data_IF_254394056655
#
_entry.id   IF_254394056655
#
_cell.length_a   1.000
_cell.length_b   1.000
_cell.length_c   1.000
_cell.angle_alpha   90.00
_cell.angle_beta   90.00
_cell.angle_gamma   90.00
#
_symmetry.space_group_name_H-M   'P 1'
#
loop_
_entity.id
_entity.type
_entity.pdbx_description
1 polymer ?
#
# COMPACT_ATOMS: atom_id res chain seq x y z
N UNK A 1 13.78 6.68 -2.76
CA UNK A 1 12.24 6.94 -3.95
C UNK A 1 13.69 6.01 -4.95
N UNK A 2 12.87 4.83 -5.52
CA UNK A 2 13.92 3.97 -6.74
C UNK A 2 14.03 4.59 -8.26
N UNK A 3 15.14 4.65 -8.57
CA UNK A 3 15.66 4.78 -9.70
C UNK A 3 14.63 3.70 -10.90
N UNK A 4 13.84 4.44 -11.86
CA UNK A 4 12.88 3.36 -12.57
C UNK A 4 12.73 4.00 -14.04
N UNK A 5 13.11 2.70 -15.03
CA UNK A 5 12.78 2.55 -16.69
C UNK A 5 11.57 1.97 -16.72
N UNK A 6 10.76 2.56 -18.12
CA UNK A 6 10.07 1.96 -19.01
C UNK A 6 11.17 1.11 -20.25
N UNK A 7 10.44 0.00 -20.61
CA UNK A 7 11.21 -0.50 -21.92
C UNK A 7 9.79 -0.81 -22.18
N UNK A 8 9.87 -0.62 -23.92
CA UNK A 8 8.74 -0.81 -24.99
C UNK A 8 9.36 -2.19 -25.94
N UNK A 9 8.32 -3.02 -26.28
CA UNK A 9 8.97 -4.73 -26.78
C UNK A 9 7.86 -4.56 -27.47
N UNK A 10 8.35 -5.01 -28.52
CA UNK A 10 7.68 -4.84 -30.20
C UNK A 10 7.87 -6.57 -30.57
N UNK A 11 6.77 -7.58 -30.97
CA UNK A 11 7.30 -9.10 -31.29
C UNK A 11 8.25 -8.80 -32.68
N UNK A 12 8.42 -10.12 -33.26
CA UNK A 12 9.23 -10.04 -34.51
C UNK A 12 7.72 -10.34 -35.45
N UNK A 13 7.98 -9.57 -36.71
CA UNK A 13 7.55 -10.30 -37.82
C UNK A 13 6.67 -11.63 -37.59
N UNK A 14 4.95 -12.25 -37.61
CA UNK A 14 5.14 -13.71 -37.69
C UNK A 14 4.78 -13.86 -36.17
N UNK A 15 5.19 -13.76 -35.16
CA UNK A 15 4.90 -14.16 -33.96
C UNK A 15 3.81 -13.38 -33.76
N UNK A 16 2.60 -14.41 -33.14
CA UNK A 16 1.33 -14.24 -32.20
C UNK A 16 1.56 -13.53 -31.17
N UNK A 17 0.63 -12.67 -30.66
CA UNK A 17 0.68 -12.45 -29.08
C UNK A 17 0.88 -13.01 -28.03
N UNK A 18 0.62 -14.35 -28.09
CA UNK A 18 0.43 -15.67 -26.98
C UNK A 18 1.41 -16.00 -27.52
N UNK A 19 2.02 -16.03 -28.34
CA UNK A 19 4.05 -16.57 -28.47
C UNK A 19 4.85 -16.05 -27.85
N UNK A 20 4.53 -14.46 -28.25
CA UNK A 20 5.70 -13.33 -27.54
C UNK A 20 5.56 -13.29 -26.22
N UNK A 21 4.17 -13.13 -25.39
CA UNK A 21 4.24 -13.53 -24.28
C UNK A 21 4.77 -14.83 -23.89
N UNK A 22 4.52 -15.86 -24.18
CA UNK A 22 4.89 -17.08 -23.70
C UNK A 22 6.80 -17.27 -23.85
N UNK A 23 7.11 -17.45 -24.40
CA UNK A 23 8.37 -16.62 -24.85
C UNK A 23 9.06 -15.57 -23.75
N UNK A 24 8.78 -14.74 -23.55
CA UNK A 24 8.71 -13.64 -22.56
C UNK A 24 8.77 -13.84 -21.45
N UNK A 25 8.11 -14.15 -20.65
CA UNK A 25 7.57 -15.07 -19.39
C UNK A 25 8.62 -15.99 -19.10
N UNK A 26 8.49 -17.43 -19.86
CA UNK A 26 8.81 -18.74 -20.04
C UNK A 26 10.03 -18.84 -20.21
N UNK A 27 11.06 -18.04 -21.59
CA UNK A 27 12.35 -18.06 -21.67
C UNK A 27 13.17 -16.94 -21.02
N UNK A 28 12.32 -15.90 -21.84
CA UNK A 28 13.18 -14.22 -21.90
C UNK A 28 13.62 -13.87 -20.40
N UNK A 29 12.91 -13.61 -19.61
CA UNK A 29 13.08 -13.35 -18.36
C UNK A 29 13.90 -13.95 -17.31
N UNK A 30 13.38 -15.34 -17.35
CA UNK A 30 14.45 -16.35 -16.34
C UNK A 30 15.85 -15.89 -16.84
N UNK A 31 16.07 -15.91 -18.17
CA UNK A 31 17.73 -15.69 -18.98
C UNK A 31 18.45 -14.43 -18.27
N UNK A 32 17.07 -13.06 -18.84
CA UNK A 32 17.51 -11.95 -18.05
C UNK A 32 17.66 -11.85 -16.64
N UNK A 33 16.99 -13.11 -15.99
CA UNK A 33 16.89 -13.19 -14.38
C UNK A 33 18.59 -13.74 -13.99
N UNK A 34 19.28 -14.63 -14.33
CA UNK A 34 20.32 -15.68 -14.38
C UNK A 34 21.30 -14.73 -15.08
N UNK A 35 21.65 -14.07 -15.69
CA UNK A 35 22.25 -13.22 -16.33
C UNK A 35 22.68 -11.85 -15.32
N UNK A 36 21.47 -11.26 -15.06
CA UNK A 36 22.05 -10.15 -13.99
C UNK A 36 22.15 -10.45 -12.56
N UNK A 37 21.59 -11.62 -11.88
CA UNK A 37 21.84 -12.43 -10.45
C UNK A 37 21.80 -11.32 -9.63
N UNK A 38 22.77 -10.81 -8.80
CA UNK A 38 22.40 -9.77 -8.15
C UNK A 38 22.33 -8.32 -8.40
N UNK A 39 22.75 -7.60 -9.69
CA UNK A 39 21.94 -6.38 -10.19
C UNK A 39 20.34 -6.73 -10.82
N UNK A 40 19.72 -7.76 -10.55
CA UNK A 40 18.44 -7.99 -11.06
C UNK A 40 17.67 -6.79 -10.35
N UNK A 41 16.71 -5.94 -11.19
CA UNK A 41 15.96 -4.91 -10.62
C UNK A 41 15.13 -5.42 -9.35
N UNK A 42 14.95 -4.27 -8.24
CA UNK A 42 14.05 -4.41 -7.32
C UNK A 42 12.74 -5.15 -7.50
N UNK A 43 12.51 -4.13 -8.97
CA UNK A 43 10.53 -5.16 -9.42
C UNK A 43 10.63 -5.05 -10.98
N UNK A 44 10.57 -5.87 -11.89
CA UNK A 44 10.45 -6.41 -13.05
C UNK A 44 9.00 -6.30 -13.24
N UNK A 45 8.48 -5.54 -13.64
CA UNK A 45 6.81 -5.62 -13.85
C UNK A 45 6.50 -5.30 -15.59
N UNK A 46 5.88 -6.74 -16.02
CA UNK A 46 5.88 -6.66 -18.00
C UNK A 46 3.75 -6.45 -17.79
N UNK A 47 3.67 -5.69 -18.96
CA UNK A 47 2.26 -5.31 -18.93
C UNK A 47 2.20 -5.63 -20.71
N UNK A 48 1.22 -6.00 -21.15
CA UNK A 48 0.74 -6.94 -22.31
C UNK A 48 -0.34 -6.06 -23.01
N UNK A 49 -0.02 -5.82 -24.00
CA UNK A 49 -1.09 -4.63 -24.47
C UNK A 49 -2.51 -5.71 -24.64
N UNK A 50 -3.76 -5.53 -24.47
CA UNK A 50 -5.04 -6.46 -25.13
C UNK A 50 -5.01 -6.28 -26.06
N UNK A 51 -5.04 -6.78 -27.13
CA UNK A 51 -5.44 -6.93 -28.60
C UNK A 51 -6.30 -7.91 -28.92
N UNK A 52 -7.43 -7.87 -30.05
CA UNK A 52 -8.11 -8.64 -30.59
C UNK A 52 -7.82 -9.21 -32.22
N UNK A 53 -8.43 -10.58 -32.07
CA UNK A 53 -8.55 -10.66 -33.48
C UNK A 53 -9.54 -10.06 -34.39
N UNK A 54 -9.43 -9.28 -35.48
CA UNK A 54 -9.96 -8.52 -36.23
C UNK A 54 -9.17 -9.57 -37.85
N UNK A 55 -10.45 -9.64 -38.26
CA UNK A 55 -10.05 -9.15 -40.42
C UNK A 55 -10.34 -8.11 -41.42
N UNK A 56 -10.29 -7.15 -40.75
CA UNK A 56 -10.21 -5.52 -41.10
C UNK A 56 -9.04 -4.48 -40.99
N UNK A 57 -9.02 -4.00 -41.90
CA UNK A 57 -7.50 -3.72 -42.46
C UNK A 57 -7.25 -2.03 -41.47
N UNK A 58 -6.41 -2.52 -40.69
CA UNK A 58 -6.38 -1.11 -39.52
C UNK A 58 -4.52 -0.73 -40.25
N UNK A 59 -4.41 0.64 -40.43
CA UNK A 59 -3.51 1.54 -40.69
C UNK A 59 -1.91 0.80 -40.32
N UNK A 60 -2.35 -0.37 -39.01
CA UNK A 60 -0.49 -0.58 -38.76
C UNK A 60 0.15 -1.81 -39.35
N UNK A 61 0.92 -1.33 -40.26
CA UNK A 61 1.80 -2.32 -41.06
C UNK A 61 2.21 -3.62 -40.13
N UNK A 62 2.79 -4.12 -38.44
CA UNK A 62 3.17 -4.52 -38.03
C UNK A 62 2.03 -5.37 -36.85
N UNK A 63 0.64 -5.21 -37.21
CA UNK A 63 0.13 -5.61 -36.36
C UNK A 63 -1.70 -5.85 -36.84
N UNK A 64 -1.30 -5.53 -38.03
CA UNK A 64 -3.01 -5.58 -38.99
C UNK A 64 -4.26 -6.07 -38.64
N UNK A 65 -3.74 -7.90 -38.08
CA UNK A 65 -4.63 -8.85 -37.95
C UNK A 65 -4.84 -8.84 -36.28
N UNK A 66 -4.59 -8.19 -35.52
CA UNK A 66 -4.56 -8.05 -33.88
C UNK A 66 -3.97 -6.81 -33.34
N UNK A 67 -5.56 -6.32 -33.97
CA UNK A 67 -5.45 -4.45 -33.31
C UNK A 67 -5.11 -4.19 -32.18
N UNK A 68 -4.64 -3.24 -31.24
CA UNK A 68 -4.87 -3.02 -29.85
C UNK A 68 -5.79 -2.71 -29.63
N UNK A 69 -6.71 -2.47 -28.25
CA UNK A 69 -7.79 -2.16 -27.71
C UNK A 69 -7.79 -0.48 -27.59
N UNK A 70 -7.70 0.41 -28.22
CA UNK A 70 -7.56 1.76 -28.31
C UNK A 70 -8.50 2.20 -27.70
N UNK A 71 -8.72 3.02 -27.04
CA UNK A 71 -10.10 3.84 -25.86
C UNK A 71 -9.73 5.37 -26.20
N UNK A 72 -8.27 5.60 -26.71
CA UNK A 72 -8.41 7.18 -27.02
C UNK A 72 -6.91 6.92 -27.88
N UNK A 73 -7.01 8.12 -28.76
CA UNK A 73 -5.91 8.02 -29.85
C UNK A 73 -5.54 7.21 -30.52
N UNK A 74 -4.76 6.75 -31.45
CA UNK A 74 -4.04 5.74 -32.78
C UNK A 74 -3.96 4.66 -32.30
N UNK A 75 -3.86 3.59 -33.51
CA UNK A 75 -3.28 2.61 -33.27
C UNK A 75 -1.65 2.60 -33.38
N UNK A 76 -1.90 3.60 -34.46
CA UNK A 76 0.12 3.63 -34.52
C UNK A 76 0.58 4.09 -33.26
N UNK A 77 0.47 4.77 -32.37
CA UNK A 77 0.94 5.32 -30.96
C UNK A 77 1.00 3.49 -30.02
N UNK A 78 0.31 2.66 -30.42
CA UNK A 78 0.29 1.20 -29.39
C UNK A 78 0.74 0.05 -30.48
N UNK A 79 1.67 0.68 -31.42
CA UNK A 79 2.48 -0.70 -32.50
C UNK A 79 3.46 -1.91 -31.36
N UNK A 80 4.01 -1.41 -30.23
CA UNK A 80 4.37 -2.14 -29.41
C UNK A 80 3.62 -2.87 -28.70
N UNK A 81 3.69 -3.95 -28.17
CA UNK A 81 3.28 -5.79 -27.51
C UNK A 81 3.03 -5.26 -26.05
N UNK A 82 4.58 -4.84 -25.37
CA UNK A 82 4.11 -4.77 -24.31
C UNK A 82 5.34 -3.59 -23.74
N UNK A 83 4.81 -3.34 -22.83
CA UNK A 83 5.92 -2.32 -22.20
C UNK A 83 6.38 -3.20 -20.52
N UNK A 84 7.57 -2.67 -20.42
CA UNK A 84 8.44 -3.14 -18.85
C UNK A 84 8.78 -2.08 -17.91
N UNK A 85 8.29 -2.17 -16.70
CA UNK A 85 8.49 -1.21 -16.12
C UNK A 85 9.54 -1.96 -14.45
N UNK A 86 11.07 -1.22 -14.47
CA UNK A 86 12.46 -1.71 -14.07
C UNK A 86 12.24 -0.90 -12.74
N UNK A 87 12.29 -1.50 -11.50
CA UNK A 87 12.90 -0.43 -10.75
C UNK A 87 13.91 -0.94 -9.91
N UNK A 88 15.06 0.21 -9.90
CA UNK A 88 16.55 -0.40 -9.29
C UNK A 88 16.43 0.51 -7.67
N UNK A 89 17.03 0.60 -7.10
CA UNK A 89 17.42 1.76 -5.29
C UNK A 89 17.96 2.99 -6.17
N UNK A 90 18.83 2.94 -6.64
CA UNK A 90 19.56 4.27 -7.94
C UNK A 90 19.89 3.70 -9.17
N UNK A 91 20.48 5.18 -9.63
CA UNK A 91 21.07 4.95 -11.06
C UNK A 91 22.26 4.05 -10.98
N UNK A 92 23.26 3.92 -9.94
CA UNK A 92 24.43 2.97 -10.03
C UNK A 92 23.89 1.79 -10.07
N UNK A 93 23.02 1.44 -9.54
CA UNK A 93 22.54 -0.33 -9.41
C UNK A 93 21.60 -0.18 -11.37
N UNK A 94 20.98 0.61 -11.69
CA UNK A 94 20.42 0.71 -12.61
C UNK A 94 21.45 0.53 -14.12
N UNK A 95 23.09 0.94 -13.62
CA UNK A 95 24.13 0.98 -14.77
C UNK A 95 25.16 0.13 -14.81
N UNK A 96 24.71 -0.61 -13.64
CA UNK A 96 25.07 -2.06 -13.38
C UNK A 96 24.80 -3.17 -13.63
N UNK A 97 23.48 -3.15 -13.51
CA UNK A 97 22.40 -4.35 -14.28
C UNK A 97 22.54 -3.90 -16.21
N UNK A 98 22.52 -3.05 -16.61
CA UNK A 98 22.63 -2.71 -17.95
C UNK A 98 24.34 -2.67 -18.32
N UNK A 99 25.03 -2.41 -17.65
CA UNK A 99 26.71 -2.85 -17.92
C UNK A 99 27.14 -4.61 -17.90
N UNK A 100 25.98 -5.28 -17.03
CA UNK A 100 26.14 -6.72 -17.48
C UNK A 100 25.35 -7.42 -18.08
N UNK A 101 24.15 -6.59 -18.94
CA UNK A 101 23.94 -6.93 -19.93
C UNK A 101 24.76 -7.11 -21.33
N UNK A 102 25.25 -6.15 -21.15
CA UNK A 102 26.16 -5.86 -22.41
C UNK A 102 27.63 -6.14 -22.32
N UNK A 103 28.11 -7.26 -21.45
CA UNK A 103 29.12 -7.65 -21.64
C UNK A 103 29.17 -8.78 -22.67
N UNK A 104 30.19 -8.80 -23.54
CA UNK A 104 29.89 -9.62 -25.07
C UNK A 104 29.42 -10.99 -24.83
N UNK A 105 29.88 -11.73 -23.92
CA UNK A 105 28.93 -12.94 -23.61
C UNK A 105 27.46 -13.49 -23.69
N UNK A 106 27.15 -12.10 -22.65
CA UNK A 106 26.04 -12.17 -22.09
C UNK A 106 24.97 -11.50 -23.24
N UNK A 107 25.82 -10.32 -23.82
CA UNK A 107 24.89 -9.43 -24.99
C UNK A 107 24.81 -10.43 -26.40
N UNK A 108 25.63 -11.42 -26.19
CA UNK A 108 25.52 -12.15 -27.22
C UNK A 108 24.24 -13.79 -27.17
N UNK A 109 23.97 -14.13 -26.15
CA UNK A 109 23.06 -14.61 -25.29
C UNK A 109 21.73 -14.19 -25.35
N UNK A 110 21.65 -13.18 -24.76
CA UNK A 110 20.21 -12.33 -24.66
C UNK A 110 20.09 -11.70 -26.55
N UNK A 111 21.02 -11.48 -26.90
CA UNK A 111 20.91 -11.41 -29.03
C UNK A 111 20.11 -12.40 -29.79
N UNK A 112 20.60 -13.93 -29.16
CA UNK A 112 20.44 -14.99 -29.90
C UNK A 112 18.77 -15.49 -29.47
N UNK A 113 18.74 -15.60 -27.65
CA UNK A 113 17.15 -15.51 -27.36
C UNK A 113 16.29 -14.40 -28.10
N UNK A 114 16.66 -12.87 -28.01
CA UNK A 114 15.70 -11.79 -28.61
C UNK A 114 15.55 -12.19 -30.09
N UNK A 115 16.51 -12.76 -30.82
CA UNK A 115 15.98 -12.93 -32.08
C UNK A 115 14.90 -13.86 -32.96
N UNK A 116 14.83 -15.04 -31.40
CA UNK A 116 13.33 -16.01 -31.99
C UNK A 116 12.04 -14.82 -31.70
N UNK A 117 11.81 -13.57 -31.03
CA UNK A 117 10.72 -12.89 -31.15
C UNK A 117 10.61 -12.19 -30.99
N UNK A 118 11.72 -11.23 -30.51
CA UNK A 118 11.53 -9.47 -30.79
C UNK A 118 12.30 -8.88 -31.86
N UNK A 119 11.54 -7.78 -32.12
CA UNK A 119 12.12 -6.96 -32.72
C UNK A 119 12.96 -5.67 -32.15
N UNK A 120 14.47 -5.87 -31.79
CA UNK A 120 15.44 -5.81 -31.07
C UNK A 120 15.47 -3.85 -31.80
N UNK A 121 15.63 -3.90 -32.94
CA UNK A 121 15.62 -2.65 -33.64
C UNK A 121 14.32 -1.81 -33.19
N UNK A 122 13.34 -1.89 -32.95
CA UNK A 122 12.18 -1.34 -32.28
C UNK A 122 12.35 -1.51 -30.88
N UNK A 123 13.13 -1.91 -30.16
CA UNK A 123 13.52 -1.92 -28.47
C UNK A 123 13.79 -0.44 -27.91
N UNK A 124 13.15 -0.07 -27.12
CA UNK A 124 13.33 1.46 -26.85
C UNK A 124 12.63 1.52 -25.40
N UNK A 125 13.78 2.14 -24.79
CA UNK A 125 14.03 2.75 -23.05
C UNK A 125 13.72 4.01 -23.01
N UNK A 126 13.29 4.34 -21.72
CA UNK A 126 13.16 5.44 -21.05
C UNK A 126 13.73 5.52 -19.62
N UNK A 127 14.01 6.65 -19.25
CA UNK A 127 13.98 6.94 -17.61
C UNK A 127 12.93 7.32 -17.08
N UNK A 128 12.27 7.07 -16.32
CA UNK A 128 10.93 7.67 -15.48
C UNK A 128 11.58 8.38 -14.29
N UNK A 129 11.05 9.79 -14.57
CA UNK A 129 11.36 10.82 -13.59
C UNK A 129 9.98 10.49 -12.39
N UNK A 130 9.80 11.93 -11.59
CA UNK A 130 9.07 11.54 -10.72
C UNK A 130 7.55 11.04 -10.93
N UNK A 131 7.26 9.79 -10.11
CA UNK A 131 6.25 8.99 -9.73
C UNK A 131 5.66 9.62 -9.04
N UNK A 132 4.08 10.16 -9.36
CA UNK A 132 2.80 10.76 -8.34
C UNK A 132 1.98 9.29 -8.84
N UNK A 133 1.41 8.47 -7.51
CA UNK A 133 0.78 7.13 -7.66
C UNK A 133 -0.66 8.23 -7.07
N UNK A 134 -2.27 7.81 -7.18
CA UNK A 134 -3.34 7.89 -6.62
C UNK A 134 -3.91 6.70 -6.55
N UNK A 135 -3.83 5.83 -5.40
CA UNK A 135 -4.31 4.43 -4.78
C UNK A 135 -5.62 5.28 -4.42
N UNK A 136 -6.62 4.19 -4.64
CA UNK A 136 -7.92 4.07 -3.57
C UNK A 136 -7.68 3.45 -2.82
N UNK A 137 -8.14 3.90 -1.10
CA UNK A 137 -8.33 3.05 -0.16
C UNK A 137 -9.69 3.23 0.42
N UNK A 138 -10.13 2.73 1.61
CA UNK A 138 -11.04 3.31 2.41
C UNK A 138 -11.37 4.51 2.70
N UNK A 139 -9.60 5.48 2.85
CA UNK A 139 -10.07 6.40 3.14
C UNK A 139 -10.63 8.41 2.41
N UNK A 140 -10.43 7.43 0.88
CA UNK A 140 -10.44 8.20 -0.38
C UNK A 140 -11.59 7.72 -0.86
N UNK A 141 -12.38 6.94 -0.80
CA UNK A 141 -13.77 6.31 -1.34
C UNK A 141 -14.81 6.64 -0.97
N UNK A 142 -15.23 7.57 -2.01
CA UNK A 142 -16.44 8.59 -2.07
C UNK A 142 -17.91 7.42 -2.12
N UNK A 143 -17.48 6.64 -3.07
CA UNK A 143 -19.56 5.79 -3.11
C UNK A 143 -19.60 4.80 -1.92
N UNK A 144 -20.99 5.32 -1.81
CA UNK A 144 -21.44 4.65 -0.34
C UNK A 144 -20.98 3.04 -0.50
N UNK A 145 -21.37 2.28 -1.62
CA UNK A 145 -21.93 0.93 -1.34
C UNK A 145 -20.08 0.31 -1.73
N UNK A 146 -19.10 0.74 -2.20
CA UNK A 146 -17.57 0.50 -2.24
C UNK A 146 -16.66 0.84 -1.19
N UNK A 147 -17.29 1.81 -0.02
CA UNK A 147 -16.72 2.37 1.14
C UNK A 147 -17.29 1.27 1.83
N UNK A 148 -18.50 0.84 2.10
CA UNK A 148 -19.40 -0.30 2.87
C UNK A 148 -18.33 -1.16 2.96
N UNK A 149 -18.09 -2.08 1.82
CA UNK A 149 -17.87 -3.20 1.04
C UNK A 149 -16.60 -2.79 2.22
N UNK A 150 -15.74 -2.18 1.78
CA UNK A 150 -14.24 -2.39 1.83
C UNK A 150 -14.03 -2.04 3.67
N UNK A 151 -15.13 -0.57 3.86
CA UNK A 151 -14.90 -0.62 5.61
C UNK A 151 -15.47 -2.15 6.47
N UNK A 152 -16.38 -2.59 6.03
CA UNK A 152 -16.98 -4.16 6.34
C UNK A 152 -15.67 -5.10 6.80
N UNK A 153 -14.94 -5.48 5.50
CA UNK A 153 -13.65 -5.80 5.85
C UNK A 153 -12.27 -5.89 6.19
N UNK A 154 -12.15 -3.83 6.46
CA UNK A 154 -11.57 -3.15 7.53
C UNK A 154 -11.69 -3.69 9.35
N UNK A 155 -13.12 -3.41 9.21
CA UNK A 155 -13.02 -3.79 10.54
C UNK A 155 -12.69 -5.07 11.19
N UNK A 156 -12.85 -5.93 10.28
CA UNK A 156 -12.07 -7.14 11.00
C UNK A 156 -11.28 -7.44 11.68
N UNK A 157 -10.19 -6.20 11.17
CA UNK A 157 -8.38 -5.54 12.43
C UNK A 157 -8.84 -5.31 13.30
N UNK A 158 -10.18 -4.83 14.15
CA UNK A 158 -10.43 -3.99 15.04
C UNK A 158 -11.14 -4.52 15.65
N UNK A 159 -11.38 -5.91 16.26
CA UNK A 159 -12.42 -6.26 16.67
C UNK A 159 -11.55 -6.66 18.82
N UNK A 160 -12.55 -6.93 19.25
CA UNK A 160 -11.89 -7.31 20.70
C UNK A 160 -10.81 -8.22 20.70
N UNK A 161 -10.77 -9.31 19.94
CA UNK A 161 -9.99 -9.97 20.06
C UNK A 161 -8.63 -10.08 19.08
N UNK A 162 -8.89 -9.37 18.61
CA UNK A 162 -7.37 -8.75 17.19
C UNK A 162 -6.30 -7.78 18.18
N UNK A 163 -6.79 -6.98 18.73
CA UNK A 163 -5.86 -6.16 19.68
C UNK A 163 -5.44 -6.60 20.85
N UNK A 164 -4.36 -7.16 20.52
CA UNK A 164 -3.28 -7.66 21.81
C UNK A 164 -1.92 -6.83 21.84
N UNK A 165 -1.63 -6.49 23.23
CA UNK A 165 -0.37 -5.73 23.14
C UNK A 165 0.13 -6.40 23.66
N UNK A 166 1.52 -6.30 22.97
CA UNK A 166 2.85 -7.30 23.06
C UNK A 166 3.71 -7.35 24.15
N UNK A 167 3.86 -8.48 25.05
CA UNK A 167 5.05 -8.09 25.84
C UNK A 167 5.71 -7.53 25.83
N UNK A 168 6.61 -6.71 26.47
CA UNK A 168 7.85 -5.80 26.85
C UNK A 168 8.88 -6.07 28.18
N UNK A 169 9.95 -6.05 27.63
CA UNK A 169 10.74 -6.40 28.87
C UNK A 169 10.42 -5.41 29.70
N UNK A 170 10.21 -6.11 31.09
CA UNK A 170 10.54 -5.41 32.34
C UNK A 170 11.65 -5.35 33.02
N UNK A 171 12.64 -3.95 32.79
CA UNK A 171 13.51 -3.93 33.50
C UNK A 171 13.57 -2.67 34.32
N UNK A 172 13.75 -3.19 35.89
CA UNK A 172 13.70 -2.46 37.23
C UNK A 172 14.27 -1.25 37.31
N UNK A 173 15.18 -1.00 36.63
CA UNK A 173 16.40 0.07 36.27
C UNK A 173 15.91 1.39 34.93
N UNK A 174 16.23 2.50 35.69
CA UNK A 174 16.11 3.06 34.72
C UNK A 174 16.80 3.57 33.68
N UNK A 175 16.22 3.82 32.77
CA UNK A 175 16.59 3.95 30.82
C UNK A 175 17.49 5.79 31.88
N UNK A 176 18.30 5.47 30.33
CA UNK A 176 18.86 6.38 30.40
C UNK A 176 17.47 7.86 29.10
N UNK A 177 17.73 8.93 29.47
CA UNK A 177 16.79 10.04 28.91
C UNK A 177 15.99 9.72 27.26
N UNK A 178 14.98 9.54 27.27
CA UNK A 178 14.64 8.70 25.81
C UNK A 178 13.67 10.04 25.44
N UNK A 179 13.59 10.18 23.86
CA UNK A 179 12.69 10.97 23.08
C UNK A 179 11.37 9.86 23.20
N UNK A 180 10.33 10.47 24.06
CA UNK A 180 9.13 9.90 24.24
C UNK A 180 8.00 9.52 22.73
N UNK A 181 7.97 10.63 22.09
CA UNK A 181 7.32 10.38 20.69
C UNK A 181 8.56 9.48 19.70
N UNK A 182 9.46 9.59 19.26
CA UNK A 182 10.17 8.85 17.98
C UNK A 182 10.05 7.58 19.05
N UNK A 183 9.88 6.74 20.39
CA UNK A 183 9.73 5.61 21.22
C UNK A 183 8.29 5.23 20.80
N UNK A 184 7.63 6.04 21.22
CA UNK A 184 5.77 5.62 20.73
C UNK A 184 5.54 5.45 19.29
N UNK A 185 6.81 6.07 18.83
CA UNK A 185 6.04 6.55 17.04
C UNK A 185 6.79 4.89 16.38
N UNK A 186 8.00 4.23 17.13
CA UNK A 186 8.21 2.94 16.36
C UNK A 186 7.41 1.74 16.87
N UNK A 187 7.32 2.27 18.65
CA UNK A 187 5.96 1.09 18.92
C UNK A 187 4.98 1.13 18.32
N UNK A 188 4.53 2.35 18.02
CA UNK A 188 2.88 2.41 17.24
C UNK A 188 3.03 1.51 15.86
N UNK A 189 4.03 1.99 15.05
CA UNK A 189 4.23 1.38 14.20
C UNK A 189 4.51 -0.17 13.58
N UNK A 190 4.99 -0.41 14.86
CA UNK A 190 5.30 -2.24 15.04
C UNK A 190 3.90 -2.48 15.56
N UNK A 191 3.22 -2.58 15.98
CA UNK A 191 1.97 -2.58 16.09
C UNK A 191 0.67 -2.93 15.32
N UNK A 192 1.01 -1.40 14.51
CA UNK A 192 0.17 -1.05 13.34
C UNK A 192 0.70 -2.21 11.81
N UNK A 193 2.18 -2.67 12.06
CA UNK A 193 2.69 -3.32 11.36
C UNK A 193 2.36 -4.75 11.24
N UNK A 194 2.33 -5.22 12.66
CA UNK A 194 1.73 -6.33 13.05
C UNK A 194 0.49 -6.69 12.71
N UNK A 195 -1.13 -5.67 13.17
CA UNK A 195 -1.96 -5.55 12.65
C UNK A 195 -2.53 -5.65 11.01
N UNK A 196 -1.42 -4.93 10.58
CA UNK A 196 -1.80 -4.90 8.80
C UNK A 196 -0.66 -6.19 8.11
N UNK A 197 -0.15 -6.66 8.62
CA UNK A 197 0.67 -7.50 7.87
C UNK A 197 0.96 -8.86 8.77
N UNK A 198 0.65 -9.42 10.09
CA UNK A 198 0.68 -10.39 10.91
C UNK A 198 2.13 -10.04 11.63
N UNK A 199 2.16 -11.03 12.62
CA UNK A 199 3.47 -10.74 13.31
C UNK A 199 4.77 -10.96 12.17
N UNK A 200 5.44 -9.67 12.14
CA UNK A 200 6.86 -9.08 12.37
C UNK A 200 7.60 -9.83 11.22
N UNK A 201 6.98 -10.02 9.71
CA UNK A 201 7.96 -10.13 8.32
C UNK A 201 8.65 -11.34 7.89
N UNK A 202 7.80 -12.06 8.67
CA UNK A 202 7.37 -13.70 8.02
C UNK A 202 6.08 -13.92 7.42
N UNK A 203 5.86 -13.62 6.31
CA UNK A 203 4.05 -13.99 6.29
C UNK A 203 3.96 -15.10 5.45
N UNK A 204 2.96 -15.65 7.07
CA UNK A 204 1.66 -16.18 6.35
C UNK A 204 1.15 -16.76 7.70
N UNK A 205 -0.18 -16.21 8.37
CA UNK A 205 -0.93 -17.00 8.76
C UNK A 205 -1.33 -18.58 8.26
N UNK A 206 -1.39 -19.58 8.22
CA UNK A 206 -1.12 -20.86 7.82
C UNK A 206 -2.88 -21.11 7.56
N UNK A 207 -3.41 -20.59 7.40
CA UNK A 207 -5.09 -20.42 7.41
C UNK A 207 -5.36 -19.93 6.49
N UNK A 208 -7.15 -19.64 5.83
CA UNK A 208 -7.58 -18.83 4.85
C UNK A 208 -7.45 -17.04 5.55
N UNK A 209 -6.60 -16.63 4.04
CA UNK A 209 -6.63 -15.35 4.90
C UNK A 209 -8.06 -14.99 4.35
N UNK A 210 -8.92 -13.91 5.62
CA UNK A 210 -10.39 -13.74 5.02
C UNK A 210 -9.98 -12.71 4.58
N UNK A 211 -9.38 -12.03 4.14
CA UNK A 211 -8.82 -10.35 3.13
C UNK A 211 -8.84 -11.10 2.18
N UNK A 212 -8.05 -12.31 1.72
CA UNK A 212 -8.39 -12.86 0.35
C UNK A 212 -9.44 -13.65 -0.12
N UNK A 213 -10.62 -13.95 1.29
CA UNK A 213 -11.95 -14.76 0.94
C UNK A 213 -12.74 -13.86 -0.36
N UNK A 214 -13.11 -15.27 -1.44
CA UNK A 214 -13.60 -14.60 -2.77
C UNK A 214 -14.90 -13.87 -1.88
N UNK A 215 -14.91 -12.77 -2.78
CA UNK A 215 -16.58 -12.19 -2.59
C UNK A 215 -17.77 -12.98 -3.16
N UNK A 216 -18.30 -13.83 -2.38
CA UNK A 216 -19.30 -14.63 -2.92
C UNK A 216 -20.29 -14.01 -3.77
N UNK A 217 -20.53 -13.31 -4.35
CA UNK A 217 -21.41 -12.44 -5.03
C UNK A 217 -20.76 -12.15 -6.86
N UNK A 218 -19.07 -12.25 -6.31
CA UNK A 218 -18.36 -12.23 -7.65
C UNK A 218 -17.34 -13.22 -8.11
N UNK A 219 -16.62 -13.90 -7.18
CA UNK A 219 -16.04 -14.77 -7.07
C UNK A 219 -14.59 -14.40 -6.91
N UNK A 220 -14.38 -12.90 -7.01
CA UNK A 220 -12.86 -12.67 -7.09
C UNK A 220 -12.44 -12.00 -5.86
N UNK A 221 -11.26 -12.67 -5.49
CA UNK A 221 -10.64 -12.17 -3.82
C UNK A 221 -11.48 -10.35 -3.76
N UNK A 222 -11.79 -10.68 -1.93
CA UNK A 222 -11.91 -9.30 -1.78
C UNK A 222 -11.00 -7.93 -1.73
N UNK A 223 -10.09 -8.17 -1.93
CA UNK A 223 -8.66 -7.14 -2.34
C UNK A 223 -8.42 -7.62 -3.19
N UNK A 224 -7.88 -6.75 -4.23
CA UNK A 224 -6.34 -7.34 -4.98
C UNK A 224 -4.68 -6.30 -4.24
N UNK A 225 -4.13 -7.12 -4.88
CA UNK A 225 -2.84 -7.00 -4.25
C UNK A 225 -2.39 -5.38 -4.23
N UNK A 226 -3.12 -4.69 -5.26
CA UNK A 226 -3.07 -3.14 -5.34
C UNK A 226 -3.74 -2.38 -3.98
N UNK A 227 -5.00 -3.04 -4.12
CA UNK A 227 -6.19 -2.34 -2.78
C UNK A 227 -5.61 -3.04 -1.41
N UNK A 228 -4.97 -4.16 -1.13
CA UNK A 228 -4.64 -4.51 -0.31
C UNK A 228 -3.19 -3.66 0.41
N UNK A 229 -2.18 -4.05 -0.76
CA UNK A 229 -1.09 -2.24 -0.51
C UNK A 229 -1.76 -1.00 0.09
N UNK A 230 -2.90 -0.41 -0.54
CA UNK A 230 -3.30 0.73 -0.34
C UNK A 230 -4.49 0.99 0.86
N UNK A 231 -4.48 -0.26 1.59
CA UNK A 231 -5.45 -0.19 2.76
C UNK A 231 -4.25 -0.23 3.95
N UNK A 232 -3.36 -1.06 3.48
CA UNK A 232 -2.25 -1.18 4.70
C UNK A 232 -1.74 -0.32 4.96
N UNK A 233 -1.06 0.92 3.73
CA UNK A 233 -0.79 1.87 3.52
C UNK A 233 -1.36 3.25 4.65
N UNK A 234 -2.99 3.11 4.51
CA UNK A 234 -3.84 4.12 5.49
C UNK A 234 -3.50 3.50 6.76
N UNK A 235 -3.90 1.74 6.92
CA UNK A 235 -3.70 1.61 8.82
C UNK A 235 -2.27 1.95 9.51
N UNK A 236 -1.35 2.23 8.90
CA UNK A 236 0.14 2.11 8.96
C UNK A 236 0.23 3.58 9.74
N UNK A 237 -0.36 4.76 8.78
CA UNK A 237 -0.14 5.77 8.70
C UNK A 237 -1.01 6.71 9.55
N UNK A 238 -2.45 5.67 9.41
CA UNK A 238 -3.41 6.86 10.14
C UNK A 238 -3.13 6.52 11.59
N UNK A 239 -3.32 5.18 11.67
CA UNK A 239 -2.32 4.68 13.35
C UNK A 239 -1.33 5.08 14.13
N UNK A 240 -0.08 5.27 13.39
CA UNK A 240 0.94 5.37 14.26
C UNK A 240 1.09 7.25 14.65
N UNK A 241 0.63 7.99 13.59
CA UNK A 241 0.81 9.76 14.15
C UNK A 241 -0.02 9.97 14.93
N UNK A 242 -1.70 9.78 14.49
CA UNK A 242 -2.41 9.65 15.49
C UNK A 242 -2.25 9.28 17.02
N UNK A 243 -2.16 8.10 17.58
CA UNK A 243 -1.74 7.33 18.84
C UNK A 243 -0.60 7.70 19.08
N UNK A 244 0.41 8.30 18.67
CA UNK A 244 1.47 8.92 19.42
C UNK A 244 1.47 10.51 19.36
N UNK A 245 1.07 11.24 18.62
CA UNK A 245 0.14 12.43 19.05
C UNK A 245 -0.57 12.33 20.90
N UNK A 246 -1.34 11.22 20.46
CA UNK A 246 -2.62 11.34 21.84
C UNK A 246 -1.70 10.91 23.04
N UNK A 247 -0.58 9.96 22.95
CA UNK A 247 0.16 9.41 24.18
C UNK A 247 0.81 10.50 24.35
N UNK A 248 1.26 11.14 23.53
CA UNK A 248 2.60 11.77 23.70
C UNK A 248 1.88 13.12 24.48
N UNK A 249 0.95 13.55 24.21
CA UNK A 249 0.14 14.50 24.72
C UNK A 249 -0.35 13.94 26.03
N UNK A 250 -1.42 13.10 26.54
CA UNK A 250 -1.58 12.74 27.85
C UNK A 250 -0.20 12.54 28.69
N UNK A 251 0.85 12.08 28.10
CA UNK A 251 1.90 12.37 29.17
C UNK A 251 2.54 13.16 29.48
N UNK A 252 2.15 14.14 28.83
CA UNK A 252 2.89 16.13 28.75
C UNK A 252 2.12 16.60 29.87
N UNK A 253 0.20 16.24 29.66
CA UNK A 253 -0.30 17.12 30.62
C UNK A 253 0.15 16.39 32.25
N UNK A 254 0.11 14.81 32.17
CA UNK A 254 0.32 14.19 33.54
C UNK A 254 1.15 14.44 34.10
N UNK A 255 2.41 14.30 33.52
CA UNK A 255 3.71 14.74 34.01
C UNK A 255 3.95 16.19 34.95
N UNK A 256 2.80 16.69 34.39
CA UNK A 256 2.84 18.10 35.01
C UNK A 256 2.01 18.58 36.09
N UNK A 257 1.06 17.67 36.09
CA UNK A 257 -0.08 17.60 37.63
C UNK A 257 -0.17 16.52 38.41
N UNK A 258 0.82 16.69 39.06
CA UNK A 258 1.20 15.53 40.16
C UNK A 258 -0.16 15.27 40.90
N UNK A 259 -1.46 15.87 41.14
CA UNK A 259 -2.58 15.33 41.35
C UNK A 259 -3.40 14.84 40.64
N UNK A 260 -3.60 15.03 39.31
CA UNK A 260 -4.32 14.27 38.23
C UNK A 260 -3.65 12.69 38.42
N UNK A 261 -2.25 12.81 38.21
CA UNK A 261 -1.13 11.66 38.04
C UNK A 261 -1.39 10.71 39.59
N UNK A 262 -1.41 11.04 40.45
CA UNK A 262 -1.83 10.56 41.36
C UNK A 262 -2.98 9.56 41.56
N UNK A 263 -3.98 10.47 41.20
CA UNK A 263 -5.44 10.06 40.96
C UNK A 263 -5.46 8.61 40.21
N UNK A 264 -4.81 9.01 38.92
CA UNK A 264 -5.29 7.70 37.82
C UNK A 264 -3.99 6.88 38.48
N UNK A 265 -3.40 6.84 38.81
CA UNK A 265 -1.98 5.68 39.41
C UNK A 265 -3.26 4.97 40.65
N UNK A 266 -3.63 5.89 41.63
CA UNK A 266 -4.59 4.89 42.78
C UNK A 266 -5.33 3.85 41.88
N UNK A 267 -6.62 4.67 40.57
CA UNK A 267 -7.34 3.71 39.71
C UNK A 267 -6.64 2.60 39.24
N UNK A 268 -5.90 2.76 38.77
CA UNK A 268 -5.15 1.51 38.18
C UNK A 268 -4.32 0.66 38.95
N UNK A 269 -3.77 1.09 39.94
CA UNK A 269 -3.40 0.22 41.28
C UNK A 269 -4.32 -0.89 42.01
N UNK A 270 -5.67 -0.07 41.52
CA UNK A 270 -7.08 -1.41 42.63
C UNK A 270 -7.19 -2.42 41.69
N UNK A 271 -6.66 -2.43 40.44
CA UNK A 271 -7.76 -3.77 39.66
C UNK A 271 -6.39 -4.89 38.67
N UNK A 272 -5.27 -4.49 38.85
CA UNK A 272 -4.60 -5.06 37.90
C UNK A 272 -3.04 -5.24 39.02
N UNK A 273 -2.41 -6.58 39.50
CA UNK A 273 -1.01 -6.26 40.73
C UNK A 273 0.21 -6.18 39.68
N UNK A 274 -0.01 -6.92 38.77
CA UNK A 274 1.21 -6.56 37.51
C UNK A 274 0.84 -6.42 36.22
N UNK A 275 1.80 -5.75 35.29
CA UNK A 275 1.80 -5.35 34.05
C UNK A 275 1.41 -5.92 33.09
N UNK A 276 1.99 -7.52 33.19
CA UNK A 276 1.53 -8.86 32.49
C UNK A 276 0.49 -9.28 32.71
N UNK A 277 -0.88 -8.43 34.00
CA UNK A 277 -2.19 -9.19 33.73
C UNK A 277 -3.02 -7.97 33.00
N UNK A 278 -2.23 -7.07 32.20
CA UNK A 278 -3.32 -5.97 31.69
C UNK A 278 -3.55 -6.43 30.17
N UNK A 279 -5.02 -6.97 30.77
CA UNK A 279 -5.65 -7.89 29.15
C UNK A 279 -6.88 -6.72 29.08
N UNK A 280 -6.76 -7.26 27.64
CA UNK A 280 -8.20 -6.01 27.20
C UNK A 280 -9.51 -7.38 27.21
N UNK A 281 -10.51 -6.63 27.99
CA UNK A 281 -11.87 -6.89 28.70
C UNK A 281 -12.72 -5.96 29.64
N UNK A 282 -13.73 -6.48 30.24
CA UNK A 282 -14.24 -5.76 30.83
C UNK A 282 -13.84 -5.42 31.89
N UNK A 283 -12.84 -5.75 32.91
CA UNK A 283 -11.81 -5.23 33.89
C UNK A 283 -11.47 -3.51 33.45
N UNK A 284 -10.44 -3.58 32.34
CA UNK A 284 -10.09 -2.96 31.53
C UNK A 284 -11.02 -1.54 31.10
N UNK A 285 -12.09 -2.21 30.57
CA UNK A 285 -12.96 -1.28 29.89
C UNK A 285 -14.03 -0.60 31.41
N UNK A 286 -13.39 -1.01 32.56
CA UNK A 286 -13.93 -0.34 34.01
C UNK A 286 -13.48 0.92 34.25
N UNK A 287 -12.21 0.94 33.72
CA UNK A 287 -11.17 2.10 34.24
C UNK A 287 -12.00 4.29 34.04
N UNK A 288 -12.66 4.16 34.66
CA UNK A 288 -13.30 5.60 34.18
C UNK A 288 -12.54 6.79 34.27
N UNK A 289 -11.78 6.85 35.34
CA UNK A 289 -10.92 7.80 35.16
C UNK A 289 -9.10 7.83 34.37
N UNK A 290 -9.27 6.31 33.79
CA UNK A 290 -8.50 6.40 32.70
C UNK A 290 -8.60 6.94 31.23
N UNK A 291 -10.39 5.96 31.10
CA UNK A 291 -11.04 6.40 30.12
C UNK A 291 -11.02 7.92 29.83
N UNK A 292 -11.50 9.11 30.82
CA UNK A 292 -11.51 10.40 31.19
C UNK A 292 -10.50 11.03 30.96
N UNK A 293 -9.00 10.70 31.15
CA UNK A 293 -7.77 11.15 31.34
C UNK A 293 -7.53 11.30 29.28
N UNK A 294 -7.59 10.13 29.04
CA UNK A 294 -7.46 9.75 27.51
C UNK A 294 -8.64 10.72 26.85
N UNK A 295 -10.05 10.90 27.16
CA UNK A 295 -10.93 11.60 26.32
C UNK A 295 -10.41 13.14 26.77
N UNK A 296 -9.83 13.46 27.61
CA UNK A 296 -9.42 14.75 27.61
C UNK A 296 -8.12 15.12 27.30
N UNK A 297 -7.11 14.35 27.13
CA UNK A 297 -5.93 14.54 26.39
C UNK A 297 -6.28 14.76 25.27
N UNK A 298 -6.79 13.66 24.43
CA UNK A 298 -7.73 13.70 22.86
C UNK A 298 -8.63 15.47 22.61
N UNK A 299 -9.09 15.71 23.79
CA UNK A 299 -10.00 16.70 23.82
C UNK A 299 -8.75 18.08 23.99
N UNK A 300 -7.85 18.29 24.65
CA UNK A 300 -6.67 19.08 25.01
C UNK A 300 -5.67 19.23 23.27
N UNK A 301 -5.33 18.31 22.98
CA UNK A 301 -4.36 18.29 21.92
C UNK A 301 -5.28 16.76 20.72
N UNK A 302 -6.08 17.52 19.84
CA UNK A 302 -6.55 17.16 19.13
C UNK A 302 -5.86 15.90 17.92
N UNK A 303 -5.52 15.11 18.08
CA UNK A 303 -4.43 14.11 17.30
C UNK A 303 -4.87 14.67 15.22
N UNK A 304 -5.89 14.63 15.03
CA UNK A 304 -6.38 15.36 13.78
C UNK A 304 -6.74 16.77 13.56
N UNK A 305 -5.96 17.55 13.56
CA UNK A 305 -6.50 19.10 13.66
C UNK A 305 -7.01 19.30 12.07
N UNK A 306 -6.98 18.52 11.39
CA UNK A 306 -8.22 18.86 9.82
C UNK A 306 -9.61 18.65 9.94
N UNK A 307 -9.72 19.25 8.63
CA UNK A 307 -11.34 19.28 8.55
C UNK A 307 -11.17 18.09 7.53
N UNK A 308 -12.04 16.86 7.70
CA UNK A 308 -11.89 15.66 6.58
C UNK A 308 -13.24 15.37 5.79
N UNK A 309 -12.77 16.06 4.48
CA UNK A 309 -13.54 16.30 3.29
C UNK A 309 -14.85 15.35 3.78
N UNK A 310 -16.18 15.75 3.46
CA UNK A 310 -17.35 15.22 3.16
C UNK A 310 -18.03 15.72 1.73
N UNK A 311 -18.45 14.73 0.85
CA UNK A 311 -19.01 15.51 -0.33
C UNK A 311 -20.61 14.96 -0.01
N UNK A 312 -21.19 16.18 -0.39
CA UNK A 312 -22.89 16.18 -0.29
C UNK A 312 -23.16 15.18 -1.77
N UNK A 313 -23.66 14.19 -1.29
CA UNK A 313 -23.99 12.79 -2.14
C UNK A 313 -25.55 12.88 -2.50
N UNK A 314 -26.52 13.52 -1.63
CA UNK A 314 -27.66 13.82 -2.11
C UNK A 314 -27.81 14.76 -3.05
N UNK A 315 -28.88 15.40 -3.56
CA UNK A 315 -29.22 16.49 -4.49
C UNK A 315 -29.41 17.52 -4.04
N UNK A 316 -29.44 17.42 -2.40
CA UNK A 316 -29.09 18.89 -1.71
C UNK A 316 -28.86 18.36 -0.17
N UNK A 317 -28.04 18.93 0.53
CA UNK A 317 -27.79 19.08 2.21
C UNK A 317 -27.95 20.64 2.77
N UNK A 318 -29.29 20.22 3.60
CA UNK A 318 -29.23 21.39 4.20
C UNK A 318 -29.12 21.38 6.04
N UNK A 319 -28.16 22.65 6.32
CA UNK A 319 -27.82 22.61 7.51
C UNK A 319 -28.27 23.72 8.08
N UNK A 320 -28.85 24.17 9.48
CA UNK A 320 -29.11 25.02 9.79
C UNK A 320 -29.72 26.42 9.23
N UNK A 321 -28.86 27.17 8.70
CA UNK A 321 -28.96 28.11 7.63
C UNK A 321 -28.82 28.04 6.31
N UNK A 322 -28.18 27.21 6.12
CA UNK A 322 -27.11 26.98 4.73
C UNK A 322 -27.89 25.74 3.79
N UNK A 323 -27.41 26.05 2.61
CA UNK A 323 -27.80 25.15 1.81
C UNK A 323 -26.65 24.74 0.64
N UNK A 324 -26.57 23.41 0.66
CA UNK A 324 -25.10 23.03 -0.02
C UNK A 324 -25.62 22.15 -1.28
N UNK A 325 -25.21 22.50 -2.23
CA UNK A 325 -26.17 21.42 -3.83
C UNK A 325 -25.05 20.05 -3.20
N UNK A 326 -25.63 19.57 -4.35
CA UNK A 326 -24.91 18.46 -4.74
C UNK A 326 -23.68 18.51 -5.66
N UNK A 327 -22.47 17.61 -4.73
CA UNK A 327 -20.74 17.96 -5.08
C UNK A 327 -20.12 18.84 -4.42
N UNK A 328 -20.93 19.28 -3.52
CA UNK A 328 -20.09 20.36 -2.19
C UNK A 328 -19.20 19.48 -1.23
N UNK A 329 -17.86 20.00 -1.08
CA UNK A 329 -17.09 19.76 -0.39
C UNK A 329 -17.58 20.30 1.02
N UNK A 330 -17.37 19.94 2.47
CA UNK A 330 -17.83 19.87 3.49
C UNK A 330 -17.07 19.79 4.67
N UNK A 331 -16.96 20.27 5.91
CA UNK A 331 -16.02 19.58 6.85
C UNK A 331 -16.11 20.15 7.91
N UNK A 332 -15.44 19.06 8.70
CA UNK A 332 -15.73 19.77 10.11
C UNK A 332 -14.75 19.38 11.13
N UNK A 333 -14.20 20.51 11.98
CA UNK A 333 -13.23 20.47 12.91
C UNK A 333 -13.39 19.62 14.28
N UNK A 334 -13.30 18.54 14.82
CA UNK A 334 -13.24 17.97 15.85
C UNK A 334 -13.06 18.27 16.92
#
# INVERSE_FOLDING_TARGET
>A
MGYSVIVFAYRKPGTTPEQFKAHSEGSHVPLIREIAGPTFPLSHTRRYLHRTEKQTSTNTVSNANTPATVLIGSQAEFDYDSFAELTFEDESACQAFFGVMQQPGNAARIAADEEKFLDRARLTAVVLGDTTETRRNTLNTIDPTEHARRRKVLNTCFTDNSVMLDQHDSTTEWSAYMELGENLDYLVFDIMGDLSFGSSFNMKDPGVNPLKAQNSTTGRPAYTGDELRAEATLLIIAGSDTTTASLASIFWYLSRDPSRYKKLMHELQQTFEMAEDVISGPKLMGYTYLRASIDEGMRLVPPEPCEPPREVLSSSLNTMNDHYPKGTIVGTVP
#
